data_IF_502379786688
#
_entry.id   IF_502379786688
#
_cell.length_a   1.000
_cell.length_b   1.000
_cell.length_c   1.000
_cell.angle_alpha   90.00
_cell.angle_beta   90.00
_cell.angle_gamma   90.00
#
_symmetry.space_group_name_H-M   'P 1'
#
loop_
_entity.id
_entity.type
_entity.pdbx_description
1 polymer ?
#
# COMPACT_ATOMS: atom_id res chain seq x y z
N UNK A 1 10.80 13.33 -1.40
CA UNK A 1 10.80 12.24 -0.94
C UNK A 1 9.52 12.04 -0.92
N UNK A 2 8.50 11.39 -1.07
CA UNK A 2 7.39 10.60 -0.79
C UNK A 2 6.98 9.34 -0.34
N UNK A 3 6.66 9.02 0.59
CA UNK A 3 5.73 7.82 0.30
C UNK A 3 4.49 7.56 0.01
N UNK A 4 3.68 6.78 -0.88
CA UNK A 4 2.28 6.82 -1.42
C UNK A 4 1.87 5.14 -1.28
N UNK A 5 0.93 4.92 -1.02
CA UNK A 5 0.40 3.46 -1.37
C UNK A 5 -1.16 4.29 -2.16
N UNK A 6 -1.21 4.01 -3.65
CA UNK A 6 -2.39 3.97 -4.81
C UNK A 6 -2.94 2.63 -5.32
N UNK A 7 -3.76 3.08 -4.83
CA UNK A 7 -5.33 1.97 -5.44
C UNK A 7 -5.69 2.59 -6.75
N UNK A 8 -4.88 1.63 -7.98
CA UNK A 8 -5.81 2.01 -9.72
C UNK A 8 -7.27 1.26 -9.36
N UNK A 9 -8.07 1.71 -9.53
CA UNK A 9 -9.49 1.36 -9.72
C UNK A 9 -9.92 0.72 -11.24
N UNK A 10 -9.18 -0.08 -11.88
CA UNK A 10 -9.52 -1.03 -12.52
C UNK A 10 -10.60 -1.96 -12.79
N UNK A 11 -11.49 -2.54 -13.82
CA UNK A 11 -12.44 -3.16 -13.70
C UNK A 11 -12.61 -4.48 -12.56
N UNK A 12 -11.40 -5.19 -12.22
CA UNK A 12 -11.39 -6.06 -11.41
C UNK A 12 -11.96 -5.82 -10.12
N UNK A 13 -11.23 -4.38 -9.91
CA UNK A 13 -11.32 -3.67 -8.16
C UNK A 13 -12.81 -3.06 -8.24
N UNK A 14 -13.18 -2.58 -9.07
CA UNK A 14 -14.88 -2.33 -9.17
C UNK A 14 -15.65 -3.18 -8.96
N UNK A 15 -15.21 -4.29 -9.62
CA UNK A 15 -16.62 -5.33 -9.72
C UNK A 15 -16.31 -5.89 -7.98
N UNK A 16 -15.35 -6.08 -7.43
CA UNK A 16 -15.32 -6.41 -6.00
C UNK A 16 -15.93 -4.90 -5.04
N UNK A 17 -15.58 -4.07 -5.16
CA UNK A 17 -16.24 -2.33 -4.61
C UNK A 17 -17.97 -3.22 -4.97
N UNK A 18 -18.16 -2.89 -6.04
CA UNK A 18 -19.74 -3.23 -6.41
C UNK A 18 -20.62 -4.42 -5.63
N UNK A 19 -19.60 -5.47 -5.31
CA UNK A 19 -19.94 -6.74 -5.12
C UNK A 19 -19.70 -6.71 -3.19
N UNK A 20 -19.28 -5.07 -2.85
CA UNK A 20 -19.09 -4.91 -1.06
C UNK A 20 -18.15 -6.35 -0.71
N UNK A 21 -17.34 -6.30 -1.40
CA UNK A 21 -16.23 -7.88 -1.17
C UNK A 21 -15.49 -7.28 -0.16
N UNK A 22 -15.41 -8.25 0.86
CA UNK A 22 -14.68 -8.13 2.33
C UNK A 22 -13.02 -7.19 1.86
N UNK A 23 -12.65 -6.03 2.30
CA UNK A 23 -11.66 -4.89 2.51
C UNK A 23 -10.27 -5.79 2.06
N UNK A 24 -10.05 -7.03 2.39
CA UNK A 24 -8.92 -8.06 2.29
C UNK A 24 -8.61 -8.63 0.95
N UNK A 25 -9.93 -8.87 0.88
CA UNK A 25 -10.49 -9.16 -0.81
C UNK A 25 -9.87 -8.47 -1.76
N UNK A 26 -10.53 -7.27 -1.84
CA UNK A 26 -9.69 -5.68 -2.55
C UNK A 26 -8.17 -5.50 -2.49
N UNK A 27 -7.87 -5.26 -0.90
CA UNK A 27 -6.25 -5.68 -0.92
C UNK A 27 -5.32 -6.68 -1.47
N UNK A 28 -6.04 -7.92 -1.53
CA UNK A 28 -5.19 -9.02 -2.31
C UNK A 28 -4.74 -8.51 -3.44
N UNK A 29 -6.08 -8.49 -4.03
CA UNK A 29 -6.08 -8.31 -5.70
C UNK A 29 -5.30 -7.37 -6.01
N UNK A 30 -5.36 -6.27 -5.97
CA UNK A 30 -4.76 -4.77 -5.71
C UNK A 30 -3.08 -4.91 -5.27
N UNK A 31 -2.73 -5.76 -4.45
CA UNK A 31 -1.42 -5.86 -4.46
C UNK A 31 -0.82 -7.18 -5.42
N UNK A 32 -1.13 -8.00 -5.82
CA UNK A 32 -1.25 -9.06 -7.21
C UNK A 32 -1.34 -8.24 -8.64
N UNK A 33 -2.48 -6.87 -8.43
CA UNK A 33 -2.53 -5.76 -9.64
C UNK A 33 -1.07 -5.07 -9.48
N UNK A 34 -0.42 -5.10 -8.72
CA UNK A 34 1.19 -3.92 -8.56
C UNK A 34 0.90 -2.97 -7.50
N UNK A 35 -0.16 -2.63 -6.55
CA UNK A 35 -0.36 -1.96 -5.59
C UNK A 35 0.82 -2.07 -4.64
N UNK A 36 1.31 -1.01 -4.11
CA UNK A 36 2.65 -1.05 -3.19
C UNK A 36 2.02 -0.77 -2.00
N UNK A 37 1.90 -1.86 -0.94
CA UNK A 37 1.53 -1.40 0.56
C UNK A 37 2.67 -0.32 1.17
N UNK A 38 2.09 0.89 1.37
CA UNK A 38 2.48 1.98 2.07
C UNK A 38 3.81 1.50 3.50
N UNK A 39 3.74 0.66 3.82
CA UNK A 39 4.53 -0.15 4.98
C UNK A 39 5.79 -0.24 3.82
N UNK A 40 5.47 -1.35 3.12
CA UNK A 40 6.45 -1.93 2.13
C UNK A 40 7.04 -0.64 1.13
N UNK A 41 6.77 0.06 0.98
CA UNK A 41 7.31 1.65 0.20
C UNK A 41 7.90 2.09 1.06
N UNK A 42 7.46 2.55 2.10
CA UNK A 42 8.64 3.34 3.53
C UNK A 42 9.50 1.86 3.74
N UNK A 43 9.62 0.79 4.00
CA UNK A 43 10.67 0.48 4.39
C UNK A 43 11.56 0.37 3.10
N UNK A 44 11.22 -0.01 1.78
CA UNK A 44 12.26 0.05 0.41
C UNK A 44 13.47 1.25 0.39
N UNK A 45 12.58 2.64 1.04
CA UNK A 45 13.24 3.59 1.53
C UNK A 45 14.34 3.63 2.23
N UNK A 46 13.99 3.11 3.57
CA UNK A 46 14.81 3.24 5.19
C UNK A 46 16.20 1.79 4.14
N UNK A 47 15.73 0.93 3.25
CA UNK A 47 16.83 -0.13 2.91
C UNK A 47 17.50 0.84 1.70
N UNK A 48 17.10 1.92 0.90
CA UNK A 48 18.07 2.52 -0.47
C UNK A 48 18.48 3.77 0.50
N UNK A 49 18.71 3.75 2.00
CA UNK A 49 19.23 4.96 2.72
C UNK A 49 18.64 6.38 2.38
N UNK A 50 17.22 6.46 2.15
CA UNK A 50 16.59 7.30 1.62
C UNK A 50 16.22 7.88 3.16
N UNK A 51 15.66 7.28 3.72
CA UNK A 51 14.37 7.44 4.62
C UNK A 51 15.57 7.29 6.39
N UNK A 52 14.89 7.08 7.52
CA UNK A 52 14.98 6.59 8.65
C UNK A 52 13.78 5.40 9.07
N UNK A 53 14.57 4.78 10.07
CA UNK A 53 13.56 3.64 10.95
C UNK A 53 12.63 4.80 11.48
N UNK A 54 12.63 5.68 12.41
CA UNK A 54 12.13 6.18 12.60
C UNK A 54 10.95 7.05 11.66
N UNK A 55 11.58 7.26 10.77
CA UNK A 55 10.45 8.25 9.74
C UNK A 55 9.04 6.64 9.10
N UNK A 56 9.80 5.78 9.05
CA UNK A 56 8.65 4.66 8.99
C UNK A 56 7.80 4.70 9.76
N UNK A 57 8.22 4.46 11.29
CA UNK A 57 7.02 4.18 12.49
C UNK A 57 6.28 4.90 12.00
N UNK A 58 6.69 6.55 12.04
CA UNK A 58 5.64 7.98 12.33
C UNK A 58 4.90 7.67 11.00
N UNK A 59 4.99 7.34 9.13
CA UNK A 59 4.66 7.18 8.81
C UNK A 59 3.15 6.19 8.65
N UNK A 60 3.75 4.91 9.11
CA UNK A 60 3.23 3.43 9.18
C UNK A 60 2.36 3.61 10.16
N UNK A 61 2.50 4.31 10.75
CA UNK A 61 1.45 4.30 12.69
C UNK A 61 2.03 3.01 13.56
N UNK A 62 2.98 3.14 13.36
CA UNK A 62 3.66 1.88 14.29
C UNK A 62 4.58 2.25 15.65
N UNK A 63 4.70 3.46 15.88
CA UNK A 63 5.03 4.65 16.57
C UNK A 63 4.35 5.91 16.87
#
# INVERSE_FOLDING_TARGET
MAVMEALEVDDDIRELIIKRAPEIEIRKVAIEKGMVPLRRNALAKVLKGESTVEELGRITGIL
#
